data_IF_929095242772
#
_entry.id   IF_929095242772
#
_cell.length_a   1.000
_cell.length_b   1.000
_cell.length_c   1.000
_cell.angle_alpha   90.00
_cell.angle_beta   90.00
_cell.angle_gamma   90.00
#
_symmetry.space_group_name_H-M   'P 1'
#
loop_
_entity.id
_entity.type
_entity.pdbx_description
1 polymer ?
#
# COMPACT_ATOMS: atom_id res chain seq x y z
N UNK A 1 8.35 1.27 -10.83
CA UNK A 1 7.58 1.63 -9.86
C UNK A 1 7.62 1.34 -8.34
N UNK A 2 7.63 2.28 -7.39
CA UNK A 2 7.60 1.81 -6.18
C UNK A 2 6.61 2.47 -4.96
N UNK A 3 6.14 1.76 -4.09
CA UNK A 3 4.70 2.59 -3.55
C UNK A 3 5.38 2.43 -2.71
N UNK A 4 5.24 3.61 -1.32
CA UNK A 4 5.01 3.39 -0.01
C UNK A 4 4.03 3.60 0.96
N UNK A 5 3.65 2.64 1.32
CA UNK A 5 2.32 3.13 2.66
C UNK A 5 2.87 2.95 3.91
N UNK A 6 2.73 3.98 4.85
CA UNK A 6 2.87 4.53 5.80
C UNK A 6 1.20 3.82 6.67
N UNK A 7 1.51 2.54 7.77
CA UNK A 7 0.48 2.00 8.20
C UNK A 7 0.83 1.91 9.53
N UNK A 8 -0.63 2.36 10.41
CA UNK A 8 -0.47 2.17 11.86
C UNK A 8 -1.13 1.11 12.52
N UNK A 9 -1.89 0.07 11.79
CA UNK A 9 -2.51 -0.54 11.58
C UNK A 9 -3.95 -0.87 11.86
N UNK A 10 -4.59 0.45 12.08
CA UNK A 10 -5.62 0.97 12.50
C UNK A 10 -6.37 0.29 10.92
N UNK A 11 -8.14 -0.01 11.01
CA UNK A 11 -9.00 0.20 9.84
C UNK A 11 -8.49 1.20 8.84
N UNK A 12 -8.32 2.20 9.22
CA UNK A 12 -8.37 3.54 8.27
C UNK A 12 -6.69 2.99 7.49
N UNK A 13 -6.03 3.27 7.54
CA UNK A 13 -4.60 2.61 6.92
C UNK A 13 -4.39 1.92 6.32
N UNK A 14 -4.97 0.31 7.17
CA UNK A 14 -5.19 -0.94 6.36
C UNK A 14 -6.21 -0.64 4.98
N UNK A 15 -7.23 0.07 4.66
CA UNK A 15 -7.57 0.83 3.65
C UNK A 15 -6.46 1.31 2.52
N UNK A 16 -6.07 2.12 3.05
CA UNK A 16 -4.64 2.81 1.93
C UNK A 16 -3.65 1.49 1.61
N UNK A 17 -3.47 0.53 2.48
CA UNK A 17 -2.88 -0.30 2.17
C UNK A 17 -3.30 -1.42 0.97
N UNK A 18 -4.55 -1.82 1.24
CA UNK A 18 -5.46 -2.70 0.23
C UNK A 18 -5.61 -1.61 -1.16
N UNK A 19 -5.73 -0.31 -1.44
CA UNK A 19 -5.74 0.47 -2.11
C UNK A 19 -4.35 0.72 -3.34
N UNK A 20 -3.19 0.53 -2.17
CA UNK A 20 -1.92 0.49 -2.76
C UNK A 20 -1.62 -0.54 -3.55
N UNK A 21 -2.09 -1.59 -2.72
CA UNK A 21 -1.69 -3.21 -3.35
C UNK A 21 -2.64 -3.04 -4.72
N UNK A 22 -3.60 -2.42 -4.96
CA UNK A 22 -4.69 -2.90 -6.15
C UNK A 22 -3.64 -2.16 -7.39
N UNK A 23 -2.92 -1.08 -6.80
CA UNK A 23 -2.57 -0.30 -8.03
C UNK A 23 -1.06 -0.50 -8.55
N UNK A 24 -0.14 -1.17 -7.19
CA UNK A 24 0.48 -2.04 -7.63
C UNK A 24 0.62 -3.18 -8.44
N UNK A 25 -0.46 -3.77 -8.87
CA UNK A 25 -0.50 -4.93 -9.44
C UNK A 25 -1.03 -4.46 -10.87
N UNK A 26 -1.58 -3.08 -10.84
CA UNK A 26 -2.31 -3.05 -12.20
C UNK A 26 -0.59 -2.39 -12.89
N UNK A 27 0.14 -1.31 -11.94
CA UNK A 27 1.55 -0.96 -12.62
C UNK A 27 2.26 -1.82 -12.42
N UNK A 28 2.86 -3.03 -12.15
CA UNK A 28 3.93 -3.65 -11.91
C UNK A 28 4.75 -3.67 -11.13
N UNK A 29 3.96 -2.45 -10.27
CA UNK A 29 4.95 -1.97 -9.22
C UNK A 29 5.39 -2.45 -7.87
N UNK A 30 6.62 -2.39 -7.01
CA UNK A 30 6.67 -3.10 -5.65
C UNK A 30 6.16 -2.33 -4.88
N UNK A 31 5.26 -2.55 -3.73
CA UNK A 31 4.91 -2.01 -2.54
C UNK A 31 5.87 -2.50 -1.41
N UNK A 32 6.17 -1.22 -0.72
CA UNK A 32 6.70 -1.28 0.73
C UNK A 32 5.92 -0.99 1.40
N UNK A 33 5.64 -1.55 3.33
CA UNK A 33 4.60 -1.23 3.85
C UNK A 33 5.79 -0.56 5.20
N UNK A 34 5.57 0.22 5.51
CA UNK A 34 6.39 1.42 7.00
C UNK A 34 5.07 0.88 7.92
N UNK A 35 5.50 0.47 9.26
CA UNK A 35 4.62 0.48 10.39
C UNK A 35 5.25 1.79 11.16
#
# INVERSE_FOLDING_TARGET
MKVLVATDGSEHSLKAVKRALEMAELEGAQVTLMA
#
